data_IF_733380608474
#
_entry.id   IF_733380608474
#
_cell.length_a   1.000
_cell.length_b   1.000
_cell.length_c   1.000
_cell.angle_alpha   90.00
_cell.angle_beta   90.00
_cell.angle_gamma   90.00
#
_symmetry.space_group_name_H-M   'P 1'
#
loop_
_entity.id
_entity.type
_entity.pdbx_description
1 polymer ?
#
# COMPACT_ATOMS: atom_id res chain seq x y z
N UNK A 1 -16.21 0.61 -44.12
CA UNK A 1 -16.97 0.86 -43.04
C UNK A 1 -15.71 0.94 -41.85
N UNK A 2 -15.85 1.97 -41.09
CA UNK A 2 -14.10 2.14 -40.40
C UNK A 2 -14.31 1.29 -39.14
N UNK A 3 -13.08 1.14 -38.85
CA UNK A 3 -12.45 0.27 -37.98
C UNK A 3 -12.86 2.00 -36.59
N UNK A 4 -13.59 1.76 -35.82
CA UNK A 4 -13.47 3.04 -34.63
C UNK A 4 -12.89 2.70 -33.60
N UNK A 5 -11.76 3.39 -33.04
CA UNK A 5 -10.77 3.54 -32.32
C UNK A 5 -11.07 3.22 -30.66
N UNK A 6 -11.45 2.33 -29.65
CA UNK A 6 -11.62 2.46 -28.24
C UNK A 6 -10.77 1.82 -27.89
N UNK A 7 -9.78 2.62 -26.63
CA UNK A 7 -8.75 2.60 -25.95
C UNK A 7 -7.98 1.05 -25.67
N UNK A 8 -7.53 0.40 -26.29
CA UNK A 8 -7.01 -1.09 -25.95
C UNK A 8 -5.96 -0.73 -24.23
N UNK A 9 -6.93 -0.86 -23.43
CA UNK A 9 -6.56 -0.82 -21.83
C UNK A 9 -5.78 -2.41 -21.63
N UNK A 10 -5.21 -2.76 -22.45
CA UNK A 10 -4.27 -3.91 -22.46
C UNK A 10 -3.34 -3.80 -20.81
N UNK A 11 -4.06 -4.83 -19.94
CA UNK A 11 -3.44 -4.73 -19.00
C UNK A 11 -2.02 -5.30 -18.92
N UNK A 12 -1.55 -5.52 -18.13
CA UNK A 12 -0.20 -5.92 -18.49
C UNK A 12 0.28 -7.54 -18.91
N UNK A 13 1.79 -7.54 -19.62
CA UNK A 13 2.04 -8.53 -20.39
C UNK A 13 1.92 -9.73 -19.94
N UNK A 14 2.59 -9.88 -18.11
CA UNK A 14 2.92 -11.01 -17.63
C UNK A 14 1.82 -11.51 -16.80
N UNK A 15 1.24 -12.56 -17.19
CA UNK A 15 0.62 -13.19 -16.31
C UNK A 15 0.96 -13.78 -15.20
N UNK A 16 0.47 -13.59 -13.70
CA UNK A 16 0.39 -14.06 -12.65
C UNK A 16 0.75 -15.71 -12.53
N UNK A 17 -0.06 -16.19 -13.40
CA UNK A 17 0.32 -17.86 -13.23
C UNK A 17 1.51 -18.16 -13.25
N UNK A 18 2.55 -17.69 -14.65
CA UNK A 18 3.86 -18.01 -15.21
C UNK A 18 4.50 -17.52 -13.79
N UNK A 19 3.92 -16.86 -12.83
CA UNK A 19 4.98 -16.49 -11.34
C UNK A 19 4.41 -17.25 -10.38
N UNK A 20 4.27 -18.11 -10.58
CA UNK A 20 3.10 -19.51 -9.60
C UNK A 20 2.08 -18.52 -8.62
N UNK A 21 1.51 -17.59 -9.39
CA UNK A 21 0.22 -17.38 -8.99
C UNK A 21 -1.11 -18.48 -8.95
N UNK A 22 -1.91 -18.41 -8.09
CA UNK A 22 -3.18 -19.14 -8.54
C UNK A 22 -4.88 -18.19 -9.13
N UNK A 23 -4.94 -18.49 -9.81
CA UNK A 23 -6.44 -18.18 -10.13
C UNK A 23 -7.19 -18.27 -9.11
N UNK A 24 -7.91 -17.30 -8.40
CA UNK A 24 -9.15 -17.29 -7.31
C UNK A 24 -10.42 -17.19 -8.06
N UNK A 25 -10.58 -15.86 -9.06
CA UNK A 25 -11.93 -15.36 -9.76
C UNK A 25 -11.95 -14.00 -10.19
N UNK A 26 -12.72 -13.07 -10.28
CA UNK A 26 -12.63 -11.94 -10.75
C UNK A 26 -14.30 -11.45 -10.43
N UNK A 27 -14.25 -10.22 -10.04
CA UNK A 27 -15.51 -9.46 -10.57
C UNK A 27 -15.40 -8.38 -11.65
N UNK A 28 -16.35 -8.71 -12.71
CA UNK A 28 -16.43 -7.84 -13.98
C UNK A 28 -17.11 -6.19 -13.35
N UNK A 29 -18.00 -6.00 -12.45
CA UNK A 29 -18.53 -4.99 -11.70
C UNK A 29 -17.10 -3.80 -11.64
N UNK A 30 -16.23 -4.21 -11.29
CA UNK A 30 -14.88 -3.57 -10.32
C UNK A 30 -13.54 -3.88 -11.41
N UNK A 31 -13.62 -4.76 -12.34
CA UNK A 31 -12.69 -5.14 -13.03
C UNK A 31 -11.32 -6.08 -12.75
N UNK A 32 -11.71 -6.32 -11.47
CA UNK A 32 -10.74 -6.76 -10.60
C UNK A 32 -10.48 -8.34 -10.72
N UNK A 33 -9.24 -9.14 -11.14
CA UNK A 33 -8.93 -10.27 -10.83
C UNK A 33 -8.05 -10.41 -9.45
N UNK A 34 -8.57 -11.58 -8.99
CA UNK A 34 -7.98 -12.51 -7.96
C UNK A 34 -7.20 -13.33 -8.09
N UNK A 35 -5.79 -13.69 -7.23
CA UNK A 35 -4.88 -14.49 -7.29
C UNK A 35 -4.83 -14.52 -5.74
N UNK A 36 -4.28 -15.78 -5.47
CA UNK A 36 -3.25 -16.03 -4.28
C UNK A 36 -1.90 -17.15 -4.33
N UNK A 37 -0.84 -16.81 -3.86
CA UNK A 37 0.23 -17.34 -4.03
C UNK A 37 0.09 -18.55 -3.10
N UNK A 38 0.38 -20.06 -3.43
CA UNK A 38 0.32 -21.21 -2.55
C UNK A 38 1.22 -21.37 -1.29
N UNK A 39 2.45 -20.55 -1.22
CA UNK A 39 3.97 -21.33 -0.71
C UNK A 39 3.54 -20.06 0.21
N UNK A 40 3.24 -18.55 -0.35
CA UNK A 40 3.03 -17.93 1.12
C UNK A 40 2.40 -17.03 1.49
N UNK A 41 0.94 -17.20 0.92
CA UNK A 41 -0.02 -17.41 1.07
C UNK A 41 -1.01 -15.69 0.90
N UNK A 42 0.53 -15.36 -0.39
CA UNK A 42 -0.07 -14.38 -0.17
C UNK A 42 -1.28 -13.87 -0.95
N UNK A 43 -2.08 -12.51 -1.02
CA UNK A 43 -3.30 -12.50 -2.07
C UNK A 43 -2.89 -11.45 -2.70
N UNK A 44 -3.04 -11.15 -4.17
CA UNK A 44 -3.70 -10.11 -5.22
C UNK A 44 -4.49 -10.16 -5.96
N UNK A 45 -5.05 -8.61 -5.74
CA UNK A 45 -5.85 -8.18 -6.47
C UNK A 45 -5.35 -6.97 -7.64
N UNK A 46 -5.96 -7.50 -8.98
CA UNK A 46 -5.13 -6.93 -10.05
C UNK A 46 -6.32 -6.20 -10.56
N UNK A 47 -6.09 -5.26 -11.04
CA UNK A 47 -7.21 -3.97 -11.67
C UNK A 47 -6.41 -3.50 -13.08
N UNK A 48 -6.62 -4.44 -13.98
CA UNK A 48 -5.82 -4.49 -16.00
C UNK A 48 -6.19 -3.28 -16.14
N UNK A 49 -7.58 -2.57 -15.74
CA UNK A 49 -7.86 -1.18 -16.71
C UNK A 49 -7.14 0.42 -15.80
N UNK A 50 -6.45 0.09 -14.92
CA UNK A 50 -5.27 1.20 -14.04
C UNK A 50 -4.19 0.75 -14.01
N UNK A 51 -3.68 -0.38 -14.35
CA UNK A 51 -2.30 -1.16 -13.67
C UNK A 51 -2.18 -0.97 -12.36
N UNK A 52 -3.55 -0.94 -11.44
CA UNK A 52 -3.30 -1.01 -9.99
C UNK A 52 -3.27 -2.08 -9.23
N UNK A 53 -2.28 -2.23 -8.48
CA UNK A 53 -2.15 -3.65 -7.44
C UNK A 53 -2.37 -3.57 -6.41
N UNK A 54 -2.51 -4.42 -5.14
CA UNK A 54 -2.70 -4.40 -4.15
C UNK A 54 -2.03 -5.97 -4.03
N UNK A 55 -1.74 -5.92 -2.65
CA UNK A 55 -1.04 -7.24 -2.44
C UNK A 55 -1.22 -7.32 -0.49
N UNK A 56 -1.80 -8.12 -0.25
CA UNK A 56 -1.88 -8.90 1.43
C UNK A 56 -0.89 -9.91 1.36
N UNK A 57 -0.51 -9.57 2.56
CA UNK A 57 0.57 -10.64 2.76
C UNK A 57 0.72 -10.59 4.24
N UNK A 58 1.74 -11.99 5.31
CA UNK A 58 1.82 -11.56 6.30
C UNK A 58 3.40 -10.92 6.69
N UNK A 59 3.84 -9.81 7.05
CA UNK A 59 5.04 -9.51 6.99
C UNK A 59 5.27 -10.00 8.74
N UNK A 60 7.35 -10.42 8.05
CA UNK A 60 7.76 -11.22 9.37
C UNK A 60 7.93 -10.04 10.55
N UNK A 61 7.97 -9.04 10.51
CA UNK A 61 7.87 -7.95 11.62
C UNK A 61 6.66 -6.91 11.60
N UNK A 62 5.66 -7.17 10.84
CA UNK A 62 4.79 -6.14 10.87
C UNK A 62 3.29 -7.10 10.90
N UNK A 63 3.18 -8.42 11.17
CA UNK A 63 2.23 -9.03 10.40
C UNK A 63 1.27 -8.60 9.14
N UNK A 64 0.30 -8.95 9.45
CA UNK A 64 -0.68 -9.13 8.22
C UNK A 64 -0.85 -7.29 7.62
N UNK A 65 -0.05 -7.27 6.35
CA UNK A 65 -0.29 -5.77 6.17
C UNK A 65 -0.99 -5.98 4.84
N UNK A 66 -0.91 -4.94 3.49
CA UNK A 66 -1.30 -4.88 2.42
C UNK A 66 -0.91 -3.69 2.15
N UNK A 67 -0.28 -4.11 0.75
CA UNK A 67 0.64 -2.94 0.08
C UNK A 67 0.14 -2.03 -1.56
N UNK A 68 -0.51 -1.13 -1.97
CA UNK A 68 -0.56 -0.95 -3.12
C UNK A 68 -0.12 -0.11 -3.46
N UNK A 69 0.26 -0.35 -4.94
CA UNK A 69 0.74 0.78 -6.27
C UNK A 69 -0.23 0.92 -7.60
N UNK A 70 -0.24 2.07 -7.96
CA UNK A 70 -1.16 2.49 -8.88
C UNK A 70 0.21 3.10 -9.95
N UNK A 71 -0.53 2.74 -11.37
CA UNK A 71 0.64 2.70 -12.54
C UNK A 71 1.61 2.57 -12.68
N UNK A 72 1.84 0.93 -12.25
CA UNK A 72 2.89 -0.04 -12.38
C UNK A 72 3.23 0.32 -13.93
N UNK A 73 4.66 0.49 -14.73
CA UNK A 73 4.70 -0.41 -15.39
C UNK A 73 5.06 -1.79 -15.41
N UNK A 74 5.00 -2.44 -16.86
CA UNK A 74 5.05 -3.90 -16.94
C UNK A 74 6.27 -4.81 -15.90
N UNK A 75 7.37 -3.82 -16.39
CA UNK A 75 8.67 -4.11 -15.24
C UNK A 75 8.23 -4.33 -13.93
N UNK A 76 7.64 -3.43 -13.03
CA UNK A 76 7.13 -2.71 -11.95
C UNK A 76 6.38 -4.48 -11.71
N UNK A 77 5.10 -4.30 -12.18
CA UNK A 77 4.11 -5.74 -12.12
C UNK A 77 5.22 -6.52 -12.07
N UNK A 78 5.95 -7.40 -13.14
CA UNK A 78 6.88 -8.61 -12.63
C UNK A 78 7.55 -8.69 -11.88
N UNK A 79 8.26 -7.46 -10.74
CA UNK A 79 8.65 -7.16 -9.69
C UNK A 79 7.59 -7.60 -8.64
N UNK A 80 6.53 -6.88 -8.53
CA UNK A 80 5.10 -7.57 -7.06
C UNK A 80 5.37 -9.02 -7.27
N UNK A 81 4.90 -9.93 -8.94
CA UNK A 81 4.66 -11.10 -9.00
C UNK A 81 5.90 -11.91 -8.53
N UNK A 82 7.00 -11.33 -8.94
CA UNK A 82 7.85 -12.31 -8.18
C UNK A 82 8.49 -12.27 -6.71
N UNK A 83 8.08 -10.81 -6.38
CA UNK A 83 8.45 -10.58 -4.46
C UNK A 83 6.81 -9.70 -4.40
N UNK A 84 5.67 -9.84 -3.52
CA UNK A 84 4.69 -9.14 -3.06
C UNK A 84 5.02 -8.36 -2.18
N UNK A 85 6.44 -8.03 -1.47
CA UNK A 85 6.87 -7.08 -1.06
C UNK A 85 7.49 -6.06 -1.90
N UNK A 86 7.86 -6.09 -3.18
CA UNK A 86 8.39 -5.02 -4.02
C UNK A 86 7.71 -4.06 -4.07
N UNK A 87 6.91 -3.55 -3.46
CA UNK A 87 6.21 -2.49 -3.31
C UNK A 87 7.39 -1.28 -2.80
N UNK A 88 8.05 -1.92 -1.61
CA UNK A 88 8.89 -0.85 -0.76
C UNK A 88 9.65 -0.10 -1.37
N UNK A 89 9.98 0.44 -2.56
CA UNK A 89 10.78 1.46 -3.01
C UNK A 89 10.68 2.27 -3.73
N UNK A 90 9.13 2.32 -4.32
CA UNK A 90 8.73 3.26 -4.90
C UNK A 90 7.72 4.62 -4.23
N UNK A 91 7.28 5.39 -4.14
CA UNK A 91 6.26 6.38 -3.62
C UNK A 91 7.14 6.74 -2.21
N UNK A 92 7.96 6.35 -0.98
CA UNK A 92 8.58 7.14 -0.37
C UNK A 92 9.08 8.67 -0.32
N UNK A 93 8.72 9.15 0.14
CA UNK A 93 9.60 10.46 0.24
C UNK A 93 10.53 10.65 1.23
N UNK A 94 11.59 10.18 0.45
CA UNK A 94 12.54 10.31 1.73
C UNK A 94 12.62 12.20 2.63
N UNK A 95 13.03 11.53 3.56
CA UNK A 95 12.87 13.11 4.59
C UNK A 95 13.95 14.24 3.65
N UNK A 96 14.71 14.24 2.37
CA UNK A 96 16.08 14.46 1.95
C UNK A 96 15.40 16.18 1.63
N UNK A 97 13.96 16.37 1.07
CA UNK A 97 13.65 17.32 0.80
C UNK A 97 12.84 18.61 1.90
N UNK A 98 12.97 18.61 3.36
CA UNK A 98 12.41 19.32 4.31
C UNK A 98 13.74 20.46 4.06
N UNK A 99 13.63 21.69 3.43
CA UNK A 99 14.61 22.61 3.86
C UNK A 99 14.31 23.06 5.08
N UNK A 100 15.74 23.04 5.71
CA UNK A 100 15.96 23.01 6.97
C UNK A 100 15.53 24.70 7.33
N UNK A 101 14.32 25.25 7.47
CA UNK A 101 14.09 26.38 8.21
C UNK A 101 14.35 27.21 9.10
N UNK A 102 15.75 27.24 9.10
CA UNK A 102 16.48 28.28 9.69
C UNK A 102 16.04 29.52 9.77
N UNK A 103 14.62 29.57 10.61
CA UNK A 103 13.89 30.61 11.15
C UNK A 103 14.93 30.74 12.28
N UNK A 104 16.02 31.93 12.61
CA UNK A 104 16.03 32.72 13.51
C UNK A 104 15.00 33.49 14.20
N UNK A 105 14.34 32.62 15.04
CA UNK A 105 13.28 33.30 15.82
C UNK A 105 13.93 34.69 16.65
N UNK A 106 12.98 35.72 16.59
CA UNK A 106 13.50 37.30 17.53
C UNK A 106 12.84 36.48 18.57
N UNK A 107 13.45 36.95 19.68
CA UNK A 107 13.20 36.81 20.95
C UNK A 107 11.91 37.60 20.95
N UNK A 108 10.99 37.08 21.32
CA UNK A 108 9.86 37.81 21.73
C UNK A 108 8.10 36.73 21.89
N UNK A 109 8.08 36.46 23.27
CA UNK A 109 6.86 35.64 23.76
C UNK A 109 5.76 36.13 22.84
N UNK A 110 4.71 34.77 22.63
CA UNK A 110 3.60 35.05 22.65
C UNK A 110 2.93 33.58 23.54
N UNK A 111 2.55 33.69 24.58
CA UNK A 111 1.92 32.58 25.06
C UNK A 111 0.28 32.71 24.94
N UNK A 112 0.01 31.08 24.40
CA UNK A 112 -1.36 30.84 23.58
C UNK A 112 -1.54 29.51 24.52
N UNK A 113 -2.05 29.09 25.11
CA UNK A 113 -2.12 27.43 25.57
C UNK A 113 -3.84 27.38 24.58
N UNK A 114 -4.59 26.07 24.78
CA UNK A 114 -4.07 25.07 24.92
C UNK A 114 -4.97 23.45 24.61
N UNK A 115 -5.05 22.79 24.71
CA UNK A 115 -5.73 21.32 25.06
C UNK A 115 -6.45 20.99 23.51
N UNK A 116 -6.43 19.71 23.09
CA UNK A 116 -7.10 18.59 23.93
C UNK A 116 -6.17 17.51 23.65
N UNK A 117 -6.21 16.63 24.93
CA UNK A 117 -6.50 15.26 25.72
C UNK A 117 -5.97 13.51 24.79
N UNK A 118 -5.17 12.84 25.24
CA UNK A 118 -4.71 11.96 25.48
C UNK A 118 -5.51 10.74 26.33
N UNK A 119 -6.43 9.98 26.43
CA UNK A 119 -7.45 8.90 27.40
C UNK A 119 -6.32 7.61 26.79
N UNK A 120 -5.36 7.32 28.54
CA UNK A 120 -5.01 6.62 28.83
C UNK A 120 -6.15 5.41 29.65
N UNK A 121 -6.97 4.49 28.41
CA UNK A 121 -7.65 3.42 29.61
C UNK A 121 -6.96 2.17 29.67
N UNK A 122 -5.87 2.27 30.62
CA UNK A 122 -5.79 0.56 31.76
C UNK A 122 -6.65 0.69 32.65
N UNK A 123 -7.08 -0.17 32.39
CA UNK A 123 -7.92 -1.46 33.66
C UNK A 123 -6.71 -2.08 34.69
N UNK A 124 -6.48 -1.35 35.77
CA UNK A 124 -6.21 -1.75 36.48
C UNK A 124 -6.44 -1.63 38.40
N UNK A 125 -7.38 -2.63 38.73
CA UNK A 125 -7.52 -2.76 40.10
C UNK A 125 -6.07 -3.15 40.69
N UNK A 126 -5.76 -2.03 41.84
CA UNK A 126 -5.03 -2.48 43.22
C UNK A 126 -5.26 -1.62 44.19
N UNK A 127 -6.48 -2.19 45.02
CA UNK A 127 -6.85 -1.82 46.50
C UNK A 127 -5.32 -1.43 46.85
N UNK A 128 -5.61 -0.41 48.27
CA UNK A 128 -4.80 0.19 48.54
C UNK A 128 -4.86 -0.08 50.56
N UNK A 129 -3.64 -0.12 50.51
CA UNK A 129 -3.44 0.37 52.23
C UNK A 129 -3.30 -0.78 53.15
N UNK A 130 -2.31 -0.63 53.89
CA UNK A 130 -2.18 -1.36 55.28
C UNK A 130 -1.80 -2.77 55.36
#
# INVERSE_FOLDING_TARGET
>A
MGKNSGNNFQGHQANPSDYGWQYQGSNAQSRVEFYQHPTNGAKLDYYPTTGTVKTSLDHPTQGKTQMFRRDLDDTGYEQVLQNPRAHTNQGYQTRANQPSSSYSAPQGGYSSGGYYKSQQSSNGYSDGYY
#
